data_IF_732985278414
#
_entry.id   IF_732985278414
#
_cell.length_a   1.000
_cell.length_b   1.000
_cell.length_c   1.000
_cell.angle_alpha   90.00
_cell.angle_beta   90.00
_cell.angle_gamma   90.00
#
_symmetry.space_group_name_H-M   'P 1'
#
loop_
_entity.id
_entity.type
_entity.pdbx_description
1 polymer ?
#
# COMPACT_ATOMS: atom_id res chain seq x y z
N UNK A 1 17.93 -1.26 26.66
CA UNK A 1 16.86 -0.27 26.02
C UNK A 1 15.71 -0.67 24.86
N UNK A 2 14.37 -0.86 24.92
CA UNK A 2 13.82 -1.62 23.73
C UNK A 2 13.07 -0.50 23.63
N UNK A 3 13.34 -0.11 21.67
CA UNK A 3 13.04 0.81 21.38
C UNK A 3 12.20 0.05 20.49
N UNK A 4 10.70 0.23 20.67
CA UNK A 4 9.16 -0.26 20.22
C UNK A 4 9.20 1.01 19.53
N UNK A 5 8.87 0.75 18.23
CA UNK A 5 8.71 1.28 16.95
C UNK A 5 7.06 1.07 16.44
N UNK A 6 6.59 1.67 17.28
CA UNK A 6 5.22 1.84 17.00
C UNK A 6 4.29 2.60 15.79
N UNK A 7 4.42 1.64 14.17
CA UNK A 7 4.30 2.05 12.92
C UNK A 7 3.28 2.85 13.01
N UNK A 8 3.04 4.27 12.94
CA UNK A 8 2.18 4.76 11.68
C UNK A 8 2.20 4.58 10.84
N UNK A 9 0.95 3.35 10.24
CA UNK A 9 1.49 3.19 8.85
C UNK A 9 -0.37 2.52 8.67
N UNK A 10 -1.60 3.27 9.24
CA UNK A 10 -2.69 2.67 8.44
C UNK A 10 -2.87 3.32 7.68
N UNK A 11 -2.46 2.95 5.94
CA UNK A 11 -2.98 2.97 4.93
C UNK A 11 -3.94 2.65 4.99
N UNK A 12 -5.25 3.51 5.11
CA UNK A 12 -6.69 2.84 4.80
C UNK A 12 -7.38 4.08 3.95
N UNK A 13 -8.07 3.31 2.66
CA UNK A 13 -8.49 3.98 1.90
C UNK A 13 -10.05 4.43 2.24
N UNK A 14 -10.72 4.97 1.74
CA UNK A 14 -11.96 5.28 1.88
C UNK A 14 -12.58 5.49 0.80
N UNK A 15 -13.20 4.14 -0.06
CA UNK A 15 -14.10 3.61 -1.12
C UNK A 15 -15.48 4.73 -0.76
N UNK A 16 -15.45 5.37 -2.38
CA UNK A 16 -16.65 6.27 -2.44
C UNK A 16 -18.09 5.43 -1.95
N UNK A 17 -18.24 3.89 -2.05
CA UNK A 17 -19.50 3.29 -1.77
C UNK A 17 -19.56 1.93 -0.72
N UNK A 18 -17.80 1.54 -0.45
CA UNK A 18 -17.68 0.29 0.32
C UNK A 18 -16.73 0.05 1.28
N UNK A 19 -17.27 1.51 1.97
CA UNK A 19 -16.71 1.86 3.37
C UNK A 19 -15.14 2.25 3.20
N UNK A 20 -14.37 1.20 4.30
CA UNK A 20 -13.13 1.64 4.52
C UNK A 20 -12.39 0.12 4.31
N UNK A 21 -10.85 0.46 3.50
CA UNK A 21 -10.12 -0.81 2.95
C UNK A 21 -9.12 -0.68 3.91
N UNK A 22 -8.40 -1.62 4.45
CA UNK A 22 -7.18 -1.48 5.35
C UNK A 22 -6.11 -2.07 4.16
N UNK A 23 -4.91 -1.39 3.75
CA UNK A 23 -4.25 -1.67 2.89
C UNK A 23 -3.20 -2.85 3.75
N UNK A 24 -3.03 -2.94 4.90
CA UNK A 24 -2.06 -3.01 5.73
C UNK A 24 -2.60 -5.15 5.75
N UNK A 25 -3.69 -4.98 5.53
CA UNK A 25 -4.26 -6.61 5.24
C UNK A 25 -4.49 -6.83 3.89
N UNK A 26 -3.93 -6.34 2.90
CA UNK A 26 -4.06 -6.77 1.80
C UNK A 26 -2.45 -7.37 1.08
N UNK A 27 -2.27 -8.60 0.72
CA UNK A 27 -0.91 -9.23 0.76
C UNK A 27 -0.97 -8.56 -0.97
N UNK A 28 -1.59 -8.34 -2.28
CA UNK A 28 -1.15 -8.25 -3.29
C UNK A 28 -2.53 -7.24 -4.16
N UNK A 29 -2.31 -6.54 -5.05
CA UNK A 29 -3.17 -5.84 -5.81
C UNK A 29 -2.92 -6.33 -7.35
N UNK A 30 -4.16 -6.55 -8.23
CA UNK A 30 -3.83 -6.71 -9.72
C UNK A 30 -5.11 -5.40 -9.89
N UNK A 31 -4.78 -4.88 -11.12
CA UNK A 31 -5.30 -3.94 -11.52
C UNK A 31 -5.36 -3.91 -13.10
N UNK A 32 -6.35 -3.86 -14.00
CA UNK A 32 -6.51 -3.88 -15.47
C UNK A 32 -7.44 -2.52 -15.84
N UNK A 33 -7.24 -1.85 -16.28
CA UNK A 33 -7.51 -0.21 -16.61
C UNK A 33 -8.66 -0.13 -18.27
N UNK A 34 -8.39 -1.45 -18.62
CA UNK A 34 -8.74 -1.56 -20.52
C UNK A 34 -9.76 -2.89 -20.04
N UNK A 35 -11.37 -3.26 -20.85
CA UNK A 35 -11.87 -2.00 -20.84
C UNK A 35 -12.62 -1.15 -19.66
N UNK A 36 -12.57 -1.75 -18.59
CA UNK A 36 -13.16 -1.20 -17.45
C UNK A 36 -11.78 -1.17 -16.40
N UNK A 37 -11.70 -0.27 -15.74
CA UNK A 37 -11.10 -0.36 -14.29
C UNK A 37 -11.46 -1.15 -13.72
N UNK A 38 -10.85 -2.53 -13.33
CA UNK A 38 -11.15 -3.22 -12.08
C UNK A 38 -9.74 -3.27 -11.30
N UNK A 39 -9.89 -3.77 -10.20
CA UNK A 39 -9.08 -3.71 -9.22
C UNK A 39 -9.35 -5.52 -8.60
N UNK A 40 -8.44 -5.87 -8.22
CA UNK A 40 -8.17 -7.33 -7.72
C UNK A 40 -7.52 -6.99 -6.38
N UNK A 41 -8.11 -6.87 -5.34
CA UNK A 41 -7.46 -7.30 -3.59
C UNK A 41 -6.90 -8.78 -3.68
N UNK A 42 -6.17 -9.14 -3.05
CA UNK A 42 -5.91 -10.43 -2.48
C UNK A 42 -5.41 -10.06 -1.56
N UNK A 43 -6.36 -10.67 0.12
CA UNK A 43 -6.05 -10.35 1.41
C UNK A 43 -5.18 -11.16 1.94
N UNK A 44 -4.53 -10.72 3.01
CA UNK A 44 -3.65 -11.70 4.54
C UNK A 44 -4.10 -13.04 4.29
N UNK A 45 -5.57 -13.28 4.16
CA UNK A 45 -5.72 -14.53 4.13
C UNK A 45 -6.17 -15.28 2.97
N UNK A 46 -5.92 -15.12 1.94
CA UNK A 46 -5.65 -15.70 0.09
C UNK A 46 -7.65 -15.20 -0.12
N UNK A 47 -8.23 -14.62 0.65
CA UNK A 47 -9.43 -14.29 -0.31
C UNK A 47 -9.07 -13.00 -1.13
N UNK A 48 -10.29 -12.84 -2.32
CA UNK A 48 -10.07 -12.31 -3.37
C UNK A 48 -11.58 -11.57 -3.40
N UNK A 49 -11.17 -10.01 -3.49
CA UNK A 49 -12.18 -9.24 -3.54
C UNK A 49 -12.31 -7.83 -5.00
N UNK A 50 -13.14 -8.29 -5.54
CA UNK A 50 -12.76 -7.20 -6.71
C UNK A 50 -13.95 -5.89 -6.68
N UNK A 51 -13.15 -4.74 -7.12
CA UNK A 51 -13.87 -3.68 -7.14
C UNK A 51 -13.68 -2.95 -8.71
N UNK A 52 -14.50 -2.33 -8.84
CA UNK A 52 -14.80 -1.62 -10.33
C UNK A 52 -15.35 -0.43 -9.71
N UNK A 53 -14.66 0.41 -11.12
CA UNK A 53 -15.43 1.98 -11.48
C UNK A 53 -15.06 2.80 -10.39
N UNK A 54 -15.37 4.00 -9.59
CA UNK A 54 -14.63 4.95 -9.11
C UNK A 54 -13.94 4.13 -7.68
N UNK A 55 -14.63 3.29 -7.21
CA UNK A 55 -14.23 2.69 -6.20
C UNK A 55 -12.41 2.08 -6.73
N UNK A 56 -12.42 1.24 -7.71
CA UNK A 56 -10.97 0.74 -8.08
C UNK A 56 -10.17 1.98 -8.39
N UNK A 57 -10.52 2.70 -8.99
CA UNK A 57 -9.71 4.32 -9.26
C UNK A 57 -9.56 4.86 -8.00
N UNK A 58 -10.48 4.76 -7.36
CA UNK A 58 -10.25 5.84 -5.56
C UNK A 58 -8.91 4.53 -4.84
N UNK A 59 -9.00 3.27 -5.10
CA UNK A 59 -8.04 2.21 -4.20
C UNK A 59 -6.91 2.57 -4.90
N UNK A 60 -6.63 2.79 -6.42
CA UNK A 60 -5.41 2.53 -6.77
C UNK A 60 -4.42 3.83 -6.37
N UNK A 61 -5.85 5.05 -6.53
CA UNK A 61 -4.38 6.57 -6.02
C UNK A 61 -4.00 6.49 -4.73
N UNK A 62 -5.07 5.25 -3.84
CA UNK A 62 -4.17 5.88 -2.35
C UNK A 62 -3.42 4.90 -2.30
N UNK A 63 -3.27 3.73 -3.62
CA UNK A 63 -2.29 2.70 -3.37
C UNK A 63 -1.15 3.37 -3.64
N UNK A 64 -1.40 4.11 -4.46
CA UNK A 64 0.65 4.87 -4.78
C UNK A 64 0.54 5.63 -4.15
N UNK A 65 -0.16 6.57 -3.51
CA UNK A 65 0.55 7.95 -2.50
C UNK A 65 0.81 7.00 -1.20
N UNK A 66 0.43 5.51 -1.15
CA UNK A 66 0.92 5.00 0.33
C UNK A 66 2.26 4.06 -0.64
N UNK A 67 2.50 3.87 -1.02
CA UNK A 67 4.28 3.24 -1.78
C UNK A 67 4.88 4.25 -1.91
N UNK A 68 4.28 5.18 -2.72
CA UNK A 68 5.25 6.04 -2.90
C UNK A 68 5.71 6.95 -1.27
N UNK A 69 4.78 7.13 -0.19
CA UNK A 69 5.24 7.31 1.36
C UNK A 69 6.51 6.57 1.92
N UNK A 70 6.10 5.13 1.12
CA UNK A 70 6.75 4.15 1.58
C UNK A 70 8.41 4.07 1.04
N UNK A 71 8.07 4.51 -0.24
CA UNK A 71 9.84 4.82 -0.80
C UNK A 71 10.31 5.97 -0.29
N UNK A 72 9.46 7.00 -0.16
CA UNK A 72 10.55 7.99 0.76
C UNK A 72 10.93 7.75 2.02
N UNK A 73 10.23 6.84 2.73
CA UNK A 73 10.63 6.60 4.15
C UNK A 73 11.60 5.63 3.98
N UNK A 74 11.94 4.84 2.80
CA UNK A 74 12.78 3.71 2.76
C UNK A 74 14.48 4.89 2.15
N UNK A 75 13.96 6.07 1.43
CA UNK A 75 15.09 6.73 1.39
C UNK A 75 16.32 7.26 2.37
N UNK A 76 15.98 6.90 3.35
CA UNK A 76 16.27 7.74 4.73
C UNK A 76 17.85 6.47 5.33
N UNK A 77 19.29 6.85 4.54
CA UNK A 77 20.10 6.91 4.69
C UNK A 77 21.05 5.73 5.89
N UNK A 78 20.78 5.17 5.77
CA UNK A 78 21.88 3.93 6.83
C UNK A 78 22.90 2.92 6.04
N UNK A 79 23.02 2.99 4.77
CA UNK A 79 23.90 1.80 3.75
C UNK A 79 25.31 2.11 3.08
N UNK A 80 25.40 3.74 3.80
CA UNK A 80 26.84 4.06 2.80
C UNK A 80 27.84 4.32 3.77
N UNK A 81 27.93 4.56 5.12
CA UNK A 81 28.49 5.57 5.89
C UNK A 81 29.17 4.25 6.85
N UNK A 82 29.65 2.45 6.24
CA UNK A 82 30.63 2.09 7.17
C UNK A 82 31.38 1.53 5.74
N UNK A 83 31.93 1.97 4.99
CA UNK A 83 32.90 1.97 4.29
C UNK A 83 34.42 2.71 5.29
N UNK A 84 34.49 1.25 6.06
CA UNK A 84 35.95 1.49 6.76
C UNK A 84 37.22 1.59 5.68
N UNK A 85 37.61 2.79 6.24
CA UNK A 85 39.06 3.51 5.70
C UNK A 85 39.50 2.06 5.98
N UNK A 86 40.51 1.38 4.72
CA UNK A 86 41.11 0.84 4.75
C UNK A 86 42.50 0.52 4.17
#
# INVERSE_FOLDING_TARGET
MHTIINTPSVFTCKTPSEGWINFAQVRQLQHEEYPKNVVVLTWHNGDRQTFTGVNAAAILQAWEQATALLEQRCNCNHRLKNRRSG
#
